data_IF_255419888491
#
_entry.id   IF_255419888491
#
_cell.length_a   1.000
_cell.length_b   1.000
_cell.length_c   1.000
_cell.angle_alpha   90.00
_cell.angle_beta   90.00
_cell.angle_gamma   90.00
#
_symmetry.space_group_name_H-M   'P 1'
#
loop_
_entity.id
_entity.type
_entity.pdbx_description
1 polymer ?
#
# COMPACT_ATOMS: atom_id res chain seq x y z
N UNK A 1 -4.50 0.33 3.87
CA UNK A 1 -3.58 1.96 3.11
C UNK A 1 -2.94 2.64 3.80
N UNK A 2 -1.83 2.92 4.02
CA UNK A 2 -0.83 3.42 5.18
C UNK A 2 -0.52 5.33 4.69
N UNK A 3 -0.89 5.42 5.83
CA UNK A 3 -0.94 6.82 5.94
C UNK A 3 0.35 7.61 7.10
N UNK A 4 1.03 8.26 6.41
CA UNK A 4 2.66 8.65 6.64
C UNK A 4 2.26 10.04 6.91
N UNK A 5 2.86 10.31 8.35
CA UNK A 5 3.05 11.43 8.84
C UNK A 5 4.64 11.97 8.97
N UNK A 6 5.14 13.29 7.70
CA UNK A 6 6.35 13.84 7.09
C UNK A 6 7.36 14.13 8.27
N UNK A 7 6.96 13.77 9.66
CA UNK A 7 7.94 14.33 10.68
C UNK A 7 8.48 13.79 11.25
N UNK A 8 9.69 12.80 10.41
CA UNK A 8 10.91 12.63 10.65
C UNK A 8 11.90 12.32 9.35
N UNK A 9 12.99 13.23 9.92
CA UNK A 9 14.10 12.94 9.01
C UNK A 9 14.79 11.49 8.69
N UNK A 10 14.07 10.88 8.10
CA UNK A 10 14.95 9.32 7.76
C UNK A 10 16.64 9.57 7.49
N UNK A 11 17.32 9.55 8.04
CA UNK A 11 19.19 9.30 8.02
C UNK A 11 18.98 8.10 8.25
N UNK A 12 20.44 7.66 7.54
CA UNK A 12 20.93 6.73 7.31
C UNK A 12 21.06 5.41 8.43
N UNK A 13 20.13 4.89 8.66
CA UNK A 13 19.52 4.02 9.82
C UNK A 13 20.17 2.37 9.77
N UNK A 14 20.86 1.83 10.72
CA UNK A 14 21.13 0.32 11.20
C UNK A 14 19.04 -0.16 10.86
N UNK A 15 18.32 0.30 11.49
CA UNK A 15 17.01 -0.43 12.09
C UNK A 15 16.24 0.06 10.53
N UNK A 16 15.54 -1.18 10.27
CA UNK A 16 14.58 -0.55 8.84
C UNK A 16 13.58 0.57 9.03
N UNK A 17 13.33 1.32 7.94
CA UNK A 17 12.92 2.34 8.03
C UNK A 17 11.75 2.21 6.65
N UNK A 18 10.22 2.28 6.92
CA UNK A 18 10.22 2.89 5.97
C UNK A 18 10.40 4.17 4.49
N UNK A 19 10.50 4.07 3.11
CA UNK A 19 11.07 5.08 2.52
C UNK A 19 9.98 5.30 1.80
N UNK A 20 9.51 6.34 1.06
CA UNK A 20 8.72 6.51 0.01
C UNK A 20 9.35 6.71 -1.33
N UNK A 21 8.80 6.40 -2.13
CA UNK A 21 9.44 5.88 -3.57
C UNK A 21 8.60 7.39 -4.35
N UNK A 22 8.18 8.55 -4.13
CA UNK A 22 7.75 9.29 -5.02
C UNK A 22 8.89 10.65 -4.73
N UNK A 23 9.01 11.55 -6.09
CA UNK A 23 8.20 10.90 -7.29
C UNK A 23 8.92 10.20 -8.34
N UNK A 24 9.83 9.63 -8.37
CA UNK A 24 10.55 8.94 -9.10
C UNK A 24 10.04 7.36 -9.80
N UNK A 25 8.49 7.06 -9.40
CA UNK A 25 8.06 5.66 -9.86
C UNK A 25 7.31 6.19 -11.46
N UNK A 26 7.77 6.06 -12.51
CA UNK A 26 6.94 6.45 -13.67
C UNK A 26 6.95 4.43 -14.55
N UNK A 27 5.06 4.24 -13.91
CA UNK A 27 5.22 2.92 -14.34
C UNK A 27 3.30 3.35 -14.22
N UNK A 28 2.86 2.98 -15.37
CA UNK A 28 1.43 2.85 -15.49
C UNK A 28 0.96 2.18 -14.23
N UNK A 29 1.23 1.17 -13.96
CA UNK A 29 0.02 1.01 -12.43
C UNK A 29 0.34 1.89 -11.49
N UNK A 30 0.75 2.83 -11.50
CA UNK A 30 1.55 3.94 -10.11
C UNK A 30 0.31 4.28 -10.55
N UNK A 31 0.30 4.86 -11.93
CA UNK A 31 -0.59 6.22 -12.39
C UNK A 31 -2.57 5.84 -12.18
N UNK A 32 -2.45 4.60 -12.31
CA UNK A 32 -3.61 3.98 -12.20
C UNK A 32 -4.26 3.43 -10.62
N UNK A 33 -3.49 3.25 -9.81
CA UNK A 33 -3.47 3.40 -8.50
C UNK A 33 -3.77 4.08 -7.97
N UNK A 34 -3.26 5.74 -7.98
CA UNK A 34 -3.19 6.96 -7.59
C UNK A 34 -2.31 6.62 -6.14
N UNK A 35 -1.50 5.48 -5.95
CA UNK A 35 -1.10 5.32 -4.65
C UNK A 35 0.06 6.02 -4.31
N UNK A 36 1.04 5.84 -3.19
CA UNK A 36 2.19 6.41 -2.85
C UNK A 36 2.72 4.79 -2.88
N UNK A 37 4.14 4.49 -3.37
CA UNK A 37 4.78 3.34 -2.83
C UNK A 37 5.70 3.96 -1.62
N UNK A 38 5.93 2.24 -0.85
CA UNK A 38 7.04 2.87 0.43
C UNK A 38 7.55 1.35 -0.04
N UNK A 39 8.94 1.66 0.66
CA UNK A 39 10.41 0.11 1.04
C UNK A 39 10.14 0.14 1.86
N UNK A 40 10.81 -0.29 2.66
CA UNK A 40 11.27 -1.01 4.36
C UNK A 40 12.81 -1.41 3.92
N UNK A 41 13.56 -0.22 4.14
CA UNK A 41 15.12 -0.69 4.35
C UNK A 41 15.81 -0.01 5.26
N UNK A 42 16.78 -0.94 5.57
CA UNK A 42 18.19 -0.61 6.79
C UNK A 42 19.00 0.04 6.01
N UNK A 43 20.14 -0.07 6.54
CA UNK A 43 21.28 0.25 6.33
C UNK A 43 22.25 -0.27 6.93
N UNK A 44 23.12 -1.37 6.54
CA UNK A 44 23.95 -2.20 7.26
C UNK A 44 25.22 -1.33 7.58
N UNK A 45 26.09 -0.96 8.51
CA UNK A 45 26.99 -0.47 8.80
C UNK A 45 27.81 -1.35 9.42
N UNK A 46 27.96 -2.23 9.46
CA UNK A 46 28.98 -3.42 10.37
C UNK A 46 30.26 -3.39 9.97
N UNK A 47 30.98 -2.29 10.95
CA UNK A 47 32.63 -2.11 11.51
C UNK A 47 33.57 -3.25 11.05
N UNK A 48 33.00 -4.63 11.86
CA UNK A 48 34.02 -5.71 11.79
C UNK A 48 33.90 -6.17 10.67
N UNK A 49 33.44 -5.95 9.77
CA UNK A 49 32.93 -6.77 8.68
C UNK A 49 33.29 -6.19 7.39
N UNK A 50 33.54 -4.77 7.33
CA UNK A 50 33.94 -3.79 6.21
C UNK A 50 32.26 -3.85 5.12
N UNK A 51 31.24 -4.21 5.45
CA UNK A 51 30.21 -4.34 4.42
C UNK A 51 29.44 -2.93 4.70
N UNK A 52 28.90 -2.25 4.00
CA UNK A 52 28.21 -1.34 3.65
C UNK A 52 27.23 -1.50 2.44
N UNK A 53 26.14 -2.02 3.15
CA UNK A 53 25.24 -2.17 2.22
C UNK A 53 23.61 -1.80 2.32
N UNK A 54 23.00 -1.58 1.60
CA UNK A 54 21.21 -1.41 1.95
C UNK A 54 20.53 -2.77 1.61
N UNK A 55 20.27 -3.57 3.11
CA UNK A 55 19.32 -4.54 3.04
C UNK A 55 17.47 -3.97 3.37
N UNK A 56 16.85 -4.97 2.10
CA UNK A 56 15.64 -4.89 2.21
C UNK A 56 15.10 -5.28 3.76
N UNK A 57 14.12 -4.61 4.60
CA UNK A 57 13.66 -5.15 6.06
C UNK A 57 12.14 -5.08 5.50
N UNK A 58 11.22 -5.99 6.98
CA UNK A 58 10.09 -6.57 7.13
C UNK A 58 9.11 -4.94 7.18
N UNK A 59 8.61 -4.75 6.92
CA UNK A 59 7.33 -3.62 7.57
C UNK A 59 7.00 -4.05 8.95
N UNK A 60 6.55 -5.08 9.26
CA UNK A 60 6.14 -5.70 10.33
C UNK A 60 7.34 -5.09 11.90
N UNK A 61 8.62 -5.30 11.37
CA UNK A 61 9.64 -5.18 11.70
C UNK A 61 9.32 -3.64 12.70
N UNK A 62 9.30 -3.04 12.02
CA UNK A 62 9.27 -1.32 11.88
C UNK A 62 8.01 -1.09 12.69
N UNK A 63 6.48 -1.31 12.12
CA UNK A 63 4.99 -1.88 13.05
C UNK A 63 5.03 -1.88 14.61
N UNK A 64 6.02 -2.94 14.83
CA UNK A 64 6.24 -4.06 16.27
C UNK A 64 6.81 -2.96 17.07
N UNK A 65 7.74 -1.91 16.61
CA UNK A 65 8.90 -0.79 17.42
C UNK A 65 7.92 -0.17 18.04
N UNK A 66 6.73 0.47 17.39
CA UNK A 66 5.37 1.23 18.70
C UNK A 66 6.50 2.22 18.54
N UNK A 67 6.86 3.26 17.48
CA UNK A 67 7.42 4.49 17.55
C UNK A 67 5.95 5.22 16.90
N UNK A 68 5.63 6.59 17.71
CA UNK A 68 4.25 7.57 17.52
C UNK A 68 5.30 8.23 16.11
N UNK A 69 5.83 8.40 15.57
CA UNK A 69 6.56 9.18 14.91
C UNK A 69 6.17 8.32 13.46
N UNK A 70 5.80 7.19 13.29
CA UNK A 70 5.86 6.21 11.82
C UNK A 70 4.42 6.14 11.26
N UNK A 71 4.96 5.88 10.45
CA UNK A 71 3.29 5.53 9.72
C UNK A 71 2.47 4.62 10.15
N UNK A 72 0.96 5.14 9.59
CA UNK A 72 -0.11 4.23 10.74
C UNK A 72 -0.26 2.85 9.75
N UNK A 73 -0.54 1.65 10.35
CA UNK A 73 -1.00 0.41 9.38
C UNK A 73 -2.14 0.01 9.83
N UNK A 74 -3.36 0.53 9.05
CA UNK A 74 -4.88 0.42 9.59
C UNK A 74 -5.08 -1.00 8.64
N UNK A 75 -5.65 -1.50 9.54
CA UNK A 75 -6.58 -3.02 8.57
C UNK A 75 -7.95 -2.94 9.46
N UNK A 76 -9.13 -3.01 8.27
CA UNK A 76 -10.02 -3.02 8.79
C UNK A 76 -11.12 -4.36 8.32
N UNK A 77 -11.72 -5.14 9.26
CA UNK A 77 -12.20 -6.47 9.46
C UNK A 77 -13.85 -5.85 8.84
N UNK A 78 -14.19 -6.14 7.88
CA UNK A 78 -15.15 -5.62 7.22
C UNK A 78 -16.14 -6.58 7.33
N UNK A 79 -17.65 -6.65 7.91
CA UNK A 79 -18.39 -7.56 7.96
C UNK A 79 -18.87 -8.10 6.36
N UNK A 80 -19.31 -9.00 6.18
CA UNK A 80 -19.79 -9.40 4.51
C UNK A 80 -21.12 -8.58 4.08
N UNK A 81 -21.91 -8.32 5.25
CA UNK A 81 -23.09 -7.43 4.97
C UNK A 81 -22.78 -6.19 4.66
N UNK A 82 -21.29 -5.54 4.58
CA UNK A 82 -21.42 -4.39 4.10
C UNK A 82 -20.26 -4.54 2.98
N UNK A 83 -20.11 -5.32 2.68
CA UNK A 83 -19.01 -5.47 1.19
C UNK A 83 -19.38 -5.24 -0.09
N UNK A 84 -20.92 -4.69 -0.05
CA UNK A 84 -21.24 -4.37 -1.57
C UNK A 84 -21.06 -3.01 -1.29
N UNK A 85 -21.11 -1.97 -0.59
CA UNK A 85 -21.16 -0.76 -0.16
C UNK A 85 -19.92 -0.38 -0.19
N UNK A 86 -18.95 -1.02 0.48
CA UNK A 86 -17.35 -0.57 0.20
C UNK A 86 -16.64 -0.93 -0.90
N UNK A 87 -17.46 -1.95 -1.71
CA UNK A 87 -17.18 -2.66 -2.82
C UNK A 87 -17.24 -0.98 -4.03
N UNK A 88 -18.66 -0.49 -3.51
CA UNK A 88 -18.96 0.62 -4.41
C UNK A 88 -18.50 1.72 -4.16
N UNK A 89 -17.83 1.67 -2.94
CA UNK A 89 -17.23 3.38 -2.27
C UNK A 89 -15.79 2.91 -2.88
N UNK A 90 -15.34 2.22 -2.86
CA UNK A 90 -13.88 1.81 -3.44
C UNK A 90 -13.56 1.90 -4.91
N UNK A 91 -14.57 1.26 -5.90
CA UNK A 91 -14.99 1.85 -7.12
C UNK A 91 -14.36 2.87 -7.46
N UNK A 92 -15.58 3.78 -6.63
CA UNK A 92 -16.12 5.38 -7.22
C UNK A 92 -14.40 5.97 -6.69
N UNK A 93 -13.18 5.66 -6.57
CA UNK A 93 -12.17 5.85 -6.50
C UNK A 93 -11.67 5.26 -6.90
N UNK A 94 -11.69 4.40 -8.44
CA UNK A 94 -10.92 3.72 -9.13
C UNK A 94 -9.79 2.87 -7.98
N UNK A 95 -10.47 2.54 -7.01
CA UNK A 95 -9.99 1.00 -6.48
C UNK A 95 -10.70 -0.01 -6.68
N UNK A 96 -10.49 -0.79 -7.58
CA UNK A 96 -10.88 -1.99 -8.11
C UNK A 96 -10.17 -3.06 -8.58
N UNK A 97 -10.61 -4.19 -9.07
CA UNK A 97 -9.25 -5.62 -9.36
C UNK A 97 -8.96 -4.91 -10.51
N UNK A 98 -9.55 -4.38 -11.38
CA UNK A 98 -8.27 -3.57 -12.78
C UNK A 98 -7.74 -3.06 -12.71
N UNK A 99 -7.94 -1.92 -11.77
CA UNK A 99 -6.82 -0.68 -11.33
C UNK A 99 -5.42 -1.38 -10.28
N UNK A 100 -6.14 -2.64 -9.73
CA UNK A 100 -5.27 -2.89 -9.03
C UNK A 100 -3.63 -4.35 -9.75
N UNK A 101 -5.01 -5.13 -10.42
CA UNK A 101 -4.16 -5.80 -11.24
C UNK A 101 -3.90 -6.29 -12.71
N UNK A 102 -4.35 -5.30 -13.09
CA UNK A 102 -4.31 -4.81 -14.98
C UNK A 102 -4.39 -5.85 -15.79
N UNK A 103 -5.55 -7.24 -15.20
CA UNK A 103 -5.70 -8.29 -16.21
C UNK A 103 -6.81 -8.60 -16.63
N UNK A 104 -7.21 -9.40 -17.71
CA UNK A 104 -8.73 -9.61 -18.61
C UNK A 104 -9.19 -10.03 -17.25
N UNK A 105 -9.29 -10.94 -16.79
CA UNK A 105 -9.91 -11.35 -15.65
C UNK A 105 -10.38 -10.72 -14.46
N UNK A 106 -9.28 -9.62 -14.07
CA UNK A 106 -9.79 -8.76 -12.99
C UNK A 106 -10.49 -7.47 -13.75
N UNK A 107 -10.83 -6.84 -15.39
CA UNK A 107 -11.44 -6.33 -15.93
C UNK A 107 -12.75 -6.66 -16.04
N UNK A 108 -13.30 -8.30 -16.08
CA UNK A 108 -14.38 -8.95 -15.93
C UNK A 108 -15.17 -8.76 -15.07
N UNK A 109 -14.43 -9.25 -13.29
CA UNK A 109 -14.59 -8.95 -12.71
C UNK A 109 -15.13 -7.55 -11.95
N UNK A 110 -14.15 -6.90 -12.45
CA UNK A 110 -14.89 -5.67 -12.34
C UNK A 110 -16.19 -5.27 -13.17
N UNK A 111 -16.14 -5.35 -14.21
CA UNK A 111 -17.25 -5.21 -15.20
C UNK A 111 -19.02 -6.08 -14.35
N UNK A 112 -18.33 -7.36 -13.83
CA UNK A 112 -19.53 -7.83 -12.85
C UNK A 112 -20.26 -7.69 -12.17
N UNK A 113 -19.08 -7.41 -11.26
CA UNK A 113 -19.19 -6.44 -10.07
C UNK A 113 -20.89 -5.10 -10.14
N UNK A 114 -19.88 -4.18 -11.84
CA UNK A 114 -20.30 -3.31 -11.73
C UNK A 114 -22.09 -3.55 -12.11
N UNK A 115 -22.21 -4.47 -12.94
CA UNK A 115 -23.42 -4.97 -14.16
C UNK A 115 -24.60 -5.39 -12.99
N UNK A 116 -24.23 -6.35 -12.36
CA UNK A 116 -24.80 -7.82 -11.32
C UNK A 116 -25.14 -6.91 -9.99
N UNK A 117 -23.72 -7.12 -9.41
CA UNK A 117 -24.23 -6.84 -7.77
C UNK A 117 -24.79 -5.33 -7.63
N UNK A 118 -24.14 -4.16 -8.42
CA UNK A 118 -24.23 -2.75 -7.49
C UNK A 118 -25.73 -2.58 -8.53
N UNK A 119 -26.10 -3.08 -9.74
CA UNK A 119 -27.10 -2.56 -10.16
C UNK A 119 -28.20 -2.95 -9.47
N UNK A 120 -28.44 -4.46 -9.39
CA UNK A 120 -29.64 -5.14 -8.66
C UNK A 120 -29.71 -4.72 -7.16
N UNK A 121 -29.15 -3.97 -6.59
CA UNK A 121 -29.35 -3.87 -5.42
C UNK A 121 -29.73 -1.52 -4.92
N UNK A 122 -30.25 -1.31 -6.46
CA UNK A 122 -30.75 0.17 -6.84
C UNK A 122 -32.33 -0.26 -7.31
N UNK A 123 -32.74 -1.29 -7.17
CA UNK A 123 -34.41 -1.68 -7.78
C UNK A 123 -34.72 -1.78 -6.68
#
# INVERSE_FOLDING_TARGET
>A
MYWGTPTGSKTRSNSPEIYSCTPRVQTPRHDLQQCEYTICAAFDNNSDQDIYEWRFGRHEEVFARGKSDQDVLLKYNIPATERLKVLKLLDDRNINAFSLFESEESLMETVALRELDLREGDS
#
